data_IF_176496906425
#
_entry.id   IF_176496906425
#
_cell.length_a   1.000
_cell.length_b   1.000
_cell.length_c   1.000
_cell.angle_alpha   90.00
_cell.angle_beta   90.00
_cell.angle_gamma   90.00
#
_symmetry.space_group_name_H-M   'P 1'
#
loop_
_entity.id
_entity.type
_entity.pdbx_description
1 polymer ?
#
# COMPACT_ATOMS: atom_id res chain seq x y z
N UNK A 1 17.97 -39.48 -11.56
CA UNK A 1 17.93 -37.78 -12.19
C UNK A 1 16.28 -37.28 -12.18
N UNK A 2 16.27 -36.33 -10.87
CA UNK A 2 14.80 -36.07 -10.45
C UNK A 2 15.19 -34.45 -10.62
N UNK A 3 14.39 -34.11 -11.98
CA UNK A 3 14.03 -33.05 -12.74
C UNK A 3 12.89 -32.36 -11.72
N UNK A 4 12.91 -30.89 -11.81
CA UNK A 4 11.84 -29.90 -11.62
C UNK A 4 10.91 -29.90 -10.58
N UNK A 5 10.88 -29.22 -10.13
CA UNK A 5 9.72 -27.91 -9.44
C UNK A 5 10.85 -26.84 -8.54
N UNK A 6 11.59 -26.17 -9.03
CA UNK A 6 12.10 -24.94 -8.77
C UNK A 6 10.74 -24.04 -8.84
N UNK A 7 10.01 -24.41 -8.21
CA UNK A 7 8.81 -23.17 -7.56
C UNK A 7 8.89 -21.83 -7.62
N UNK A 8 9.39 -20.38 -8.50
CA UNK A 8 9.81 -19.44 -8.42
C UNK A 8 8.29 -18.94 -7.47
N UNK A 9 8.97 -19.15 -6.10
CA UNK A 9 8.37 -18.34 -4.97
C UNK A 9 8.20 -16.92 -5.21
N UNK A 10 6.61 -16.43 -4.93
CA UNK A 10 6.68 -14.96 -5.18
C UNK A 10 7.36 -14.06 -4.64
N UNK A 11 7.77 -15.02 -3.19
CA UNK A 11 8.75 -14.07 -2.58
C UNK A 11 9.81 -13.80 -2.82
N UNK A 12 10.60 -14.67 -3.77
CA UNK A 12 12.08 -14.57 -4.68
C UNK A 12 11.95 -13.06 -4.89
N UNK A 13 11.11 -12.75 -5.99
CA UNK A 13 11.32 -11.35 -6.47
C UNK A 13 11.40 -10.13 -5.56
N UNK A 14 10.77 -10.17 -4.59
CA UNK A 14 10.07 -9.10 -3.52
C UNK A 14 11.18 -9.10 -2.55
N UNK A 15 11.70 -10.52 -2.11
CA UNK A 15 13.07 -10.81 -1.17
C UNK A 15 14.14 -9.80 -2.28
N UNK A 16 14.59 -9.71 -3.18
CA UNK A 16 15.45 -8.98 -3.88
C UNK A 16 15.48 -7.74 -3.56
N UNK A 17 14.40 -6.40 -3.37
CA UNK A 17 14.49 -5.07 -3.00
C UNK A 17 14.84 -5.44 -1.17
N UNK A 18 13.86 -6.11 -0.78
CA UNK A 18 13.60 -6.38 1.01
C UNK A 18 15.62 -6.24 1.22
N UNK A 19 16.14 -7.27 0.99
CA UNK A 19 17.11 -7.57 0.79
C UNK A 19 18.55 -6.67 0.45
N UNK A 20 18.26 -6.24 -0.44
CA UNK A 20 19.39 -4.79 -0.72
C UNK A 20 19.66 -3.63 0.54
N UNK A 21 17.84 -3.76 0.96
CA UNK A 21 17.86 -2.70 2.25
C UNK A 21 18.23 -3.38 3.70
N UNK A 22 17.92 -4.40 3.78
CA UNK A 22 18.00 -5.23 4.98
C UNK A 22 19.59 -5.26 5.90
N UNK A 23 19.77 -4.67 6.28
CA UNK A 23 20.81 -4.37 7.45
C UNK A 23 21.08 -5.33 8.52
N UNK A 24 20.40 -6.59 8.60
CA UNK A 24 19.78 -7.67 9.62
C UNK A 24 18.74 -7.45 10.73
N UNK A 25 17.98 -6.49 10.76
CA UNK A 25 16.97 -5.65 11.16
C UNK A 25 15.55 -5.87 10.92
N UNK A 26 15.09 -5.48 9.29
CA UNK A 26 14.18 -6.39 9.11
C UNK A 26 13.87 -7.86 9.07
N UNK A 27 12.26 -7.56 9.33
CA UNK A 27 11.55 -8.93 9.15
C UNK A 27 11.18 -9.27 8.12
N UNK A 28 11.21 -10.48 6.98
CA UNK A 28 10.89 -10.89 6.52
C UNK A 28 9.36 -11.56 6.54
N UNK A 29 8.40 -10.89 6.03
CA UNK A 29 7.18 -11.49 5.87
C UNK A 29 7.32 -13.05 4.91
N UNK A 30 6.45 -13.72 5.54
CA UNK A 30 6.30 -15.06 4.80
C UNK A 30 5.19 -14.84 3.42
N UNK A 31 5.11 -15.82 2.82
CA UNK A 31 4.24 -15.87 1.31
C UNK A 31 2.80 -15.28 1.50
N UNK A 32 2.24 -16.20 2.44
CA UNK A 32 0.69 -15.83 2.67
C UNK A 32 0.64 -14.53 3.57
N UNK A 33 1.62 -13.92 4.22
CA UNK A 33 1.39 -12.72 5.01
C UNK A 33 1.32 -11.31 4.01
N UNK A 34 2.82 -11.93 2.89
CA UNK A 34 2.51 -11.21 1.73
C UNK A 34 1.42 -10.92 0.60
N UNK A 35 0.64 -12.06 0.29
CA UNK A 35 -0.22 -12.16 -0.33
C UNK A 35 -1.70 -11.35 0.32
N UNK A 36 -1.67 -11.87 2.09
CA UNK A 36 -3.03 -11.34 2.48
C UNK A 36 -2.67 -9.65 1.77
N UNK A 37 -1.67 -8.90 2.50
CA UNK A 37 -1.14 -7.23 2.52
C UNK A 37 -1.57 -7.04 0.84
N UNK A 38 -1.48 -7.87 -0.10
CA UNK A 38 -1.32 -7.81 -1.69
C UNK A 38 -2.87 -7.58 -2.21
N UNK A 39 -3.38 -8.28 -1.08
CA UNK A 39 -4.90 -8.20 -1.68
C UNK A 39 -5.96 -7.56 -1.35
N UNK A 40 -5.08 -6.89 0.34
CA UNK A 40 -5.61 -5.43 0.47
C UNK A 40 -5.56 -4.34 -0.75
N UNK A 41 -4.63 -4.07 -0.85
CA UNK A 41 -4.30 -3.25 -2.04
C UNK A 41 -4.84 -3.20 -3.47
N UNK A 42 -5.19 -4.56 -3.87
CA UNK A 42 -5.41 -5.22 -4.87
C UNK A 42 -7.33 -4.66 -4.76
N UNK A 43 -8.02 -4.68 -3.49
CA UNK A 43 -9.26 -4.47 -3.10
C UNK A 43 -9.21 -3.18 -3.02
N UNK A 44 -8.45 -2.05 -2.10
CA UNK A 44 -8.06 -0.51 -2.36
C UNK A 44 -8.30 -0.05 -3.83
N UNK A 45 -7.61 -0.72 -4.78
CA UNK A 45 -7.44 -0.25 -6.19
C UNK A 45 -8.79 -0.32 -7.23
N UNK A 46 -9.95 -1.38 -6.74
CA UNK A 46 -11.10 -1.46 -7.10
C UNK A 46 -12.00 -0.27 -6.87
N UNK A 47 -11.91 -0.61 -5.50
CA UNK A 47 -12.96 0.47 -5.35
C UNK A 47 -13.29 2.11 -4.76
N UNK A 48 -11.75 2.17 -5.44
CA UNK A 48 -10.84 3.62 -5.38
C UNK A 48 -10.56 3.92 -6.22
N UNK A 49 -11.05 5.12 -7.32
CA UNK A 49 -10.00 5.05 -8.48
C UNK A 49 -9.07 5.93 -8.70
N UNK A 50 -8.47 6.71 -9.46
CA UNK A 50 -7.06 6.89 -9.25
C UNK A 50 -6.90 8.56 -8.93
N UNK A 51 -8.25 9.35 -8.68
CA UNK A 51 -8.63 10.48 -7.93
C UNK A 51 -8.73 10.48 -6.23
N UNK A 52 -8.35 9.73 -5.41
CA UNK A 52 -8.87 9.48 -4.17
C UNK A 52 -8.35 10.56 -3.54
N UNK A 53 -9.63 11.02 -2.51
CA UNK A 53 -9.09 11.64 -1.27
C UNK A 53 -8.74 10.89 -0.40
N UNK A 54 -8.60 11.78 0.83
CA UNK A 54 -7.86 10.61 2.32
C UNK A 54 -8.99 10.40 2.82
N UNK A 55 -10.02 10.79 3.13
CA UNK A 55 -11.66 9.99 3.52
C UNK A 55 -12.16 9.49 3.04
N UNK A 56 -11.63 9.02 2.04
CA UNK A 56 -12.37 7.72 0.76
C UNK A 56 -11.51 6.39 1.31
N UNK A 57 -10.42 6.74 2.56
CA UNK A 57 -9.80 5.63 2.27
C UNK A 57 -10.40 5.11 3.84
N UNK A 58 -10.77 5.57 4.44
CA UNK A 58 -11.22 4.99 6.05
C UNK A 58 -12.84 5.17 5.89
N UNK A 59 -13.60 4.67 4.92
CA UNK A 59 -14.97 4.56 4.69
C UNK A 59 -15.07 2.97 5.67
N UNK A 60 -16.36 2.85 5.99
CA UNK A 60 -16.33 1.78 6.63
C UNK A 60 -16.91 0.69 5.81
N UNK A 61 -17.40 0.87 4.62
CA UNK A 61 -18.11 0.61 3.71
C UNK A 61 -16.43 -0.36 2.53
N UNK A 62 -16.10 0.57 2.72
CA UNK A 62 -14.33 0.24 2.01
C UNK A 62 -13.39 -1.23 3.10
N UNK A 63 -13.92 -1.16 4.03
CA UNK A 63 -13.32 -2.34 5.17
C UNK A 63 -14.43 -3.22 5.20
N UNK A 64 -15.39 -3.21 4.94
CA UNK A 64 -16.45 -4.34 4.72
C UNK A 64 -16.44 -5.28 3.46
N UNK A 65 -16.12 -4.20 2.51
CA UNK A 65 -15.62 -5.09 0.83
C UNK A 65 -14.52 -5.55 0.96
N UNK A 66 -13.62 -5.21 1.70
CA UNK A 66 -12.19 -5.87 1.97
C UNK A 66 -12.31 -7.38 2.72
N UNK A 67 -12.80 -6.78 3.87
CA UNK A 67 -13.28 -7.71 4.35
C UNK A 67 -13.66 -9.34 4.05
N UNK A 68 -14.70 -8.81 3.27
CA UNK A 68 -16.02 -9.99 2.60
C UNK A 68 -14.89 -10.36 1.35
N UNK A 69 -14.04 -9.87 1.14
CA UNK A 69 -13.23 -10.41 -0.10
C UNK A 69 -13.04 -12.16 0.06
N UNK A 70 -12.82 -12.87 -0.73
CA UNK A 70 -12.71 -14.90 -0.69
C UNK A 70 -11.27 -14.51 -0.60
N UNK A 71 -10.32 -14.02 -1.34
CA UNK A 71 -9.02 -14.19 -0.94
C UNK A 71 -8.53 -13.72 0.40
N UNK A 72 -8.85 -13.00 1.15
CA UNK A 72 -8.64 -12.15 2.39
C UNK A 72 -8.67 -13.13 3.09
N UNK A 73 -10.39 -13.50 3.13
CA UNK A 73 -10.77 -14.20 4.55
C UNK A 73 -9.81 -15.91 3.99
N UNK A 74 -9.55 -16.29 2.67
CA UNK A 74 -8.90 -17.84 3.00
C UNK A 74 -7.21 -16.84 3.16
N UNK A 75 -6.43 -16.23 3.10
CA UNK A 75 -5.47 -15.96 3.63
C UNK A 75 -5.29 -16.07 4.97
N UNK A 76 -6.78 -14.96 5.59
CA UNK A 76 -6.77 -14.99 7.37
C UNK A 76 -6.97 -16.42 7.84
N UNK A 77 -7.91 -17.22 7.33
CA UNK A 77 -7.74 -18.91 7.90
C UNK A 77 -6.54 -19.17 7.88
N UNK A 78 -5.81 -19.21 7.02
CA UNK A 78 -4.44 -19.88 6.94
C UNK A 78 -3.79 -19.38 7.58
N UNK A 79 -3.38 -17.70 7.97
CA UNK A 79 -2.26 -17.77 8.59
C UNK A 79 -2.71 -17.80 10.39
N UNK A 80 -3.73 -17.27 10.49
CA UNK A 80 -4.11 -17.39 11.81
C UNK A 80 -5.92 -18.18 12.09
N UNK A 81 -5.54 -19.22 11.38
CA UNK A 81 -7.18 -19.89 12.43
C UNK A 81 -7.71 -19.79 13.63
N UNK A 82 -9.28 -19.85 13.56
CA UNK A 82 -10.42 -19.91 14.62
C UNK A 82 -10.53 -18.35 15.57
N UNK A 83 -10.96 -18.85 16.05
CA UNK A 83 -12.06 -17.46 16.93
C UNK A 83 -11.66 -16.15 16.78
N UNK A 84 -10.09 -15.43 17.02
CA UNK A 84 -9.89 -14.39 17.22
C UNK A 84 -9.47 -13.83 15.67
N UNK A 85 -9.47 -14.66 14.38
CA UNK A 85 -9.06 -14.75 13.03
C UNK A 85 -9.63 -13.41 12.57
N UNK A 86 -10.96 -13.21 12.45
CA UNK A 86 -11.68 -11.87 12.21
C UNK A 86 -10.93 -10.68 12.54
N UNK A 87 -10.96 -10.54 14.16
CA UNK A 87 -10.58 -9.72 15.34
C UNK A 87 -9.26 -8.71 15.18
N UNK A 88 -8.12 -9.83 14.58
CA UNK A 88 -6.65 -9.71 14.20
C UNK A 88 -7.03 -9.49 12.69
N UNK A 89 -7.34 -9.62 11.80
CA UNK A 89 -7.59 -9.26 10.55
C UNK A 89 -8.03 -7.72 10.17
N UNK A 90 -9.24 -7.60 11.31
CA UNK A 90 -10.02 -6.43 11.04
C UNK A 90 -8.77 -5.07 11.75
N UNK A 91 -7.82 -5.61 12.52
CA UNK A 91 -6.73 -4.80 13.52
C UNK A 91 -6.08 -4.80 12.09
N UNK A 92 -5.16 -5.57 11.38
CA UNK A 92 -4.51 -5.73 10.72
C UNK A 92 -4.73 -4.40 9.40
N UNK A 93 -5.91 -4.69 8.72
CA UNK A 93 -6.49 -4.39 7.65
C UNK A 93 -6.45 -2.42 8.50
N UNK A 94 -7.25 -1.97 9.73
CA UNK A 94 -6.94 -0.52 10.16
C UNK A 94 -5.38 -0.60 9.80
N UNK A 95 -4.41 -0.74 10.10
CA UNK A 95 -3.03 -0.44 10.49
C UNK A 95 -2.89 -0.35 9.01
N UNK A 96 -2.65 -1.19 8.09
CA UNK A 96 -3.04 -1.36 6.42
C UNK A 96 -3.57 0.54 6.09
N UNK A 97 -4.82 0.18 6.32
CA UNK A 97 -5.80 1.60 5.71
C UNK A 97 -5.29 3.12 6.07
N UNK A 98 -4.48 2.63 7.07
CA UNK A 98 -3.97 4.08 7.86
C UNK A 98 -2.29 4.76 7.30
N UNK A 99 -1.86 3.76 7.12
CA UNK A 99 -0.25 3.32 6.49
C UNK A 99 -0.23 4.05 5.31
N UNK A 100 -1.54 3.88 4.45
CA UNK A 100 -1.84 4.28 3.20
C UNK A 100 -2.80 5.28 3.02
N UNK A 101 -3.46 5.79 4.05
CA UNK A 101 -3.80 6.94 3.75
C UNK A 101 -2.61 8.14 4.23
N UNK A 102 -1.96 8.02 5.06
CA UNK A 102 -0.64 8.43 5.30
C UNK A 102 0.34 8.39 4.32
N UNK A 103 0.45 7.73 3.63
CA UNK A 103 1.51 7.65 1.91
C UNK A 103 0.94 8.67 1.12
N UNK A 104 -0.95 7.96 0.96
CA UNK A 104 -1.69 9.54 0.06
C UNK A 104 -1.25 10.56 0.31
N UNK A 105 -1.78 10.89 1.62
CA UNK A 105 -1.62 12.46 2.38
C UNK A 105 -0.45 12.78 2.22
N UNK A 106 1.18 11.85 2.57
CA UNK A 106 2.04 12.76 2.20
C UNK A 106 2.54 13.21 0.68
N UNK A 107 2.02 11.86 -0.12
CA UNK A 107 2.56 12.04 -2.01
C UNK A 107 1.64 13.45 -2.21
N UNK A 108 0.44 13.86 -2.18
CA UNK A 108 -0.21 14.95 -2.23
C UNK A 108 -0.13 15.95 -1.59
N UNK A 109 0.98 16.21 -0.15
CA UNK A 109 1.59 17.54 -0.07
C UNK A 109 2.41 17.60 -0.68
N UNK A 110 3.31 16.39 -1.32
CA UNK A 110 4.56 16.90 -1.85
C UNK A 110 3.78 17.56 -2.89
N UNK A 111 3.48 16.98 -4.18
CA UNK A 111 2.80 17.57 -5.47
C UNK A 111 2.13 19.02 -5.63
N UNK A 112 1.41 19.18 -4.33
CA UNK A 112 0.94 20.56 -3.72
C UNK A 112 2.21 21.78 -3.81
N UNK A 113 3.22 20.91 -3.01
CA UNK A 113 4.47 21.86 -2.42
C UNK A 113 5.21 22.02 -4.14
N UNK A 114 5.43 21.24 -5.05
CA UNK A 114 5.70 21.27 -6.07
C UNK A 114 5.10 21.61 -6.86
N UNK A 115 4.03 22.39 -7.07
CA UNK A 115 3.04 23.06 -7.64
C UNK A 115 2.79 24.35 -7.21
N UNK A 116 3.36 24.94 -6.07
CA UNK A 116 3.52 25.86 -5.19
C UNK A 116 5.55 26.68 -6.09
N UNK A 117 6.10 25.91 -5.84
CA UNK A 117 7.35 25.90 -6.04
C UNK A 117 7.33 26.66 -7.82
N UNK A 118 6.54 25.71 -8.68
CA UNK A 118 6.45 26.11 -10.22
C UNK A 118 6.10 27.49 -9.95
N UNK A 119 4.99 27.19 -9.35
CA UNK A 119 4.10 28.72 -9.21
C UNK A 119 4.92 30.00 -9.53
N UNK A 120 5.21 30.21 -7.99
CA UNK A 120 6.51 31.06 -7.35
C UNK A 120 8.15 31.29 -8.33
N UNK A 121 7.76 30.62 -9.08
CA UNK A 121 9.30 30.39 -10.29
C UNK A 121 9.02 31.27 -11.22
N UNK A 122 7.44 30.72 -11.69
CA UNK A 122 6.74 31.67 -12.72
C UNK A 122 6.53 33.27 -12.46
N UNK A 123 6.10 33.17 -11.13
CA UNK A 123 5.82 35.00 -11.22
C UNK A 123 7.08 35.42 -10.94
N UNK A 124 8.42 35.08 -10.35
CA UNK A 124 9.67 35.76 -10.15
C UNK A 124 10.07 35.64 -11.71
N UNK A 125 9.94 34.66 -12.40
CA UNK A 125 10.05 35.33 -14.09
C UNK A 125 9.55 36.23 -14.86
N UNK A 126 8.35 36.02 -14.58
CA UNK A 126 6.96 37.31 -14.85
C UNK A 126 7.71 38.88 -14.30
N UNK A 127 8.18 39.08 -13.39
CA UNK A 127 8.36 40.08 -12.84
C UNK A 127 9.77 40.50 -13.11
N UNK A 128 10.76 39.55 -13.31
CA UNK A 128 12.44 39.71 -13.75
C UNK A 128 12.42 40.29 -15.49
N UNK A 129 11.32 39.60 -16.07
CA UNK A 129 11.18 40.36 -18.12
C UNK A 129 9.95 41.45 -17.93
N UNK A 130 9.51 42.12 -16.99
CA UNK A 130 8.71 43.28 -17.34
C UNK A 130 9.43 44.59 -16.63
N UNK A 131 10.95 44.14 -16.31
CA UNK A 131 11.39 46.02 -15.97
C UNK A 131 11.98 45.84 -17.00
N UNK A 132 12.16 46.71 -18.02
CA UNK A 132 12.66 47.94 -18.71
C UNK A 132 12.38 49.05 -18.40
#
# INVERSE_FOLDING_TARGET
MEKNNESTSITKQYSKWTEKLNRGGLKIPNEDTFLLVREFENQCRKTVDENLSCSDIHTEELKEQIMDAFMVQYYAEKLMPGKYSMIILEKMLSVFLTMRGHATARKKKSKLLQTTKTKALRTVLKEKSNVK
#
